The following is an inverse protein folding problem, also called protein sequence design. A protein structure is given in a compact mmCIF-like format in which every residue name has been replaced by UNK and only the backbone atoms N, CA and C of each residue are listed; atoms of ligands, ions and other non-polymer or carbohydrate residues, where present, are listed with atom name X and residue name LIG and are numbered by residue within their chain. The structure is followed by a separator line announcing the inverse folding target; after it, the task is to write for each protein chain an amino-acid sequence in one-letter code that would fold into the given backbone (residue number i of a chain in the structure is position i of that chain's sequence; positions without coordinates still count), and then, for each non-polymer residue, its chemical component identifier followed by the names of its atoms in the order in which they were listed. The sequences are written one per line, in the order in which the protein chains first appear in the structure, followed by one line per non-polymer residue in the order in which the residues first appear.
data_IF_611235721603
#
_entry.id   IF_611235721603
#
_cell.length_a   1.000
_cell.length_b   1.000
_cell.length_c   1.000
_cell.angle_alpha   90.00
_cell.angle_beta   90.00
_cell.angle_gamma   90.00
#
_symmetry.space_group_name_H-M   'P 1'
#
loop_
_entity.id
_entity.type
_entity.pdbx_description
1 polymer ?
#
# COMPACT_ATOMS: atom_id res chain seq x y z
N UNK A 1 11.43 -15.58 -9.30
CA UNK A 1 9.82 -15.33 -9.26
C UNK A 1 9.27 -16.61 -10.30
N UNK A 2 7.90 -16.80 -9.72
CA UNK A 2 7.20 -18.31 -10.44
C UNK A 2 5.85 -17.78 -10.96
N UNK A 3 5.64 -18.18 -12.77
CA UNK A 3 4.68 -17.39 -13.21
C UNK A 3 3.51 -18.37 -12.40
N UNK A 4 2.22 -17.35 -11.86
CA UNK A 4 0.59 -18.35 -11.90
C UNK A 4 1.10 -18.23 -10.50
N UNK A 5 1.89 -17.97 -9.94
CA UNK A 5 1.78 -18.03 -8.48
C UNK A 5 2.21 -16.89 -7.41
N UNK A 6 0.89 -16.45 -6.53
CA UNK A 6 0.84 -15.48 -5.23
C UNK A 6 2.34 -15.68 -4.92
N UNK A 7 2.90 -14.42 -5.20
CA UNK A 7 4.16 -14.04 -4.49
C UNK A 7 4.14 -12.62 -3.58
N UNK A 8 5.15 -12.42 -3.03
CA UNK A 8 5.27 -11.10 -2.44
C UNK A 8 6.56 -10.20 -3.60
N UNK A 9 5.56 -9.58 -3.61
CA UNK A 9 6.49 -7.97 -4.81
C UNK A 9 6.91 -6.97 -3.96
N UNK A 10 6.53 -6.57 -2.61
CA UNK A 10 6.55 -5.65 -2.04
C UNK A 10 6.42 -5.79 -0.60
N UNK A 11 7.32 -5.16 0.44
CA UNK A 11 7.12 -5.16 1.69
C UNK A 11 7.36 -3.59 2.46
N UNK A 12 6.53 -3.06 3.51
CA UNK A 12 6.85 -2.24 4.25
C UNK A 12 6.34 -2.44 5.63
N UNK A 13 7.26 -2.01 6.75
CA UNK A 13 7.34 -1.82 8.10
C UNK A 13 6.64 -0.57 8.16
N UNK A 14 5.40 -0.75 9.26
CA UNK A 14 4.92 0.22 9.89
C UNK A 14 5.38 0.60 11.37
N UNK A 15 5.67 1.42 11.94
CA UNK A 15 5.82 1.70 13.31
C UNK A 15 5.43 2.69 14.25
N UNK A 16 5.06 2.25 14.94
CA UNK A 16 4.27 3.45 16.06
C UNK A 16 5.96 3.62 17.02
N UNK A 17 5.79 5.43 17.36
CA UNK A 17 6.85 5.48 18.47
C UNK A 17 6.64 5.25 19.24
N UNK A 18 7.26 5.17 20.53
CA UNK A 18 7.17 4.72 22.01
C UNK A 18 5.94 5.85 22.80
N UNK A 19 6.04 6.80 21.73
CA UNK A 19 4.75 8.10 22.94
C UNK A 19 3.27 7.79 22.66
N UNK A 20 2.96 6.65 21.50
CA UNK A 20 1.52 6.52 21.45
C UNK A 20 1.60 5.82 20.08
N UNK A 21 -0.11 4.96 19.96
CA UNK A 21 -0.61 4.38 19.45
C UNK A 21 -0.81 4.77 17.94
N UNK A 22 -0.48 4.46 16.68
CA UNK A 22 -0.86 4.96 15.34
C UNK A 22 -2.06 4.36 14.63
N UNK A 23 -2.81 5.01 13.95
CA UNK A 23 -3.47 4.09 13.09
C UNK A 23 -3.46 4.39 11.60
N UNK A 24 -3.64 3.70 10.57
CA UNK A 24 -3.58 3.98 8.98
C UNK A 24 -5.22 3.12 8.64
N UNK A 25 -5.49 3.63 7.47
CA UNK A 25 -6.31 3.21 6.38
C UNK A 25 -5.77 3.37 5.15
N UNK A 26 -4.68 3.89 4.66
CA UNK A 26 -4.07 4.04 3.01
C UNK A 26 -2.80 3.70 3.14
N UNK A 27 -2.80 2.59 2.08
CA UNK A 27 -1.12 2.61 1.39
C UNK A 27 -0.85 2.57 -0.36
N UNK A 28 -0.25 3.49 -0.97
CA UNK A 28 -0.33 3.66 -2.35
C UNK A 28 1.53 2.77 -2.30
N UNK A 29 1.25 2.08 -3.31
CA UNK A 29 2.28 1.18 -3.96
C UNK A 29 2.86 1.90 -5.52
N UNK A 30 3.78 2.18 -5.51
CA UNK A 30 4.65 2.56 -6.58
C UNK A 30 4.98 1.46 -7.57
N UNK A 31 4.68 0.86 -8.71
CA UNK A 31 5.25 -0.48 -8.92
C UNK A 31 5.72 0.33 -10.29
N UNK A 32 7.18 -0.01 -10.66
CA UNK A 32 7.44 -0.78 -11.99
C UNK A 32 7.92 -1.79 -12.56
N UNK A 33 7.23 -2.10 -13.80
CA UNK A 33 7.66 -3.64 -14.14
C UNK A 33 8.29 -3.78 -15.55
N UNK A 34 8.57 -4.62 -16.23
CA UNK A 34 9.16 -5.03 -17.52
C UNK A 34 7.47 -4.97 -18.05
N UNK A 35 7.42 -4.77 -19.55
CA UNK A 35 6.34 -4.34 -20.39
C UNK A 35 5.38 -5.42 -20.68
N UNK A 36 6.51 -6.72 -20.53
CA UNK A 36 5.29 -8.33 -20.66
C UNK A 36 5.19 -8.75 -19.45
N UNK A 37 5.32 -8.17 -18.03
CA UNK A 37 4.63 -8.65 -16.70
C UNK A 37 3.42 -8.35 -16.58
N UNK A 38 2.80 -9.10 -16.31
CA UNK A 38 1.51 -9.20 -15.88
C UNK A 38 1.25 -9.05 -14.05
N UNK A 39 0.30 -8.54 -13.37
CA UNK A 39 0.18 -8.82 -12.10
C UNK A 39 -1.09 -9.31 -12.05
N UNK A 40 -1.67 -9.36 -10.96
CA UNK A 40 -2.76 -9.81 -10.80
C UNK A 40 -3.98 -8.76 -11.06
N UNK A 41 -5.22 -8.93 -10.87
CA UNK A 41 -6.03 -8.07 -10.76
C UNK A 41 -6.22 -7.20 -9.55
N UNK A 42 -7.13 -6.11 -9.67
CA UNK A 42 -7.15 -5.59 -8.07
C UNK A 42 -7.84 -6.45 -7.18
N UNK A 43 -8.62 -7.72 -7.61
CA UNK A 43 -9.87 -8.21 -6.86
C UNK A 43 -8.92 -9.75 -6.31
N UNK A 44 -7.78 -9.95 -7.31
CA UNK A 44 -6.65 -10.87 -6.27
C UNK A 44 -5.39 -10.59 -5.52
N UNK A 45 -5.28 -9.04 -5.67
CA UNK A 45 -4.32 -8.50 -4.84
C UNK A 45 -4.10 -8.18 -3.44
N UNK A 46 -3.49 -8.53 -2.47
CA UNK A 46 -3.71 -8.87 -1.21
C UNK A 46 -2.43 -8.29 -0.53
N UNK A 47 -2.77 -7.37 0.88
CA UNK A 47 -2.03 -7.06 1.82
C UNK A 47 -2.14 -8.08 2.82
N UNK A 48 -0.97 -8.66 3.31
CA UNK A 48 -0.68 -9.23 4.57
C UNK A 48 -0.02 -8.91 5.78
N UNK A 49 -0.42 -9.05 6.96
CA UNK A 49 0.49 -8.98 7.94
C UNK A 49 0.75 -10.15 8.69
N UNK A 50 1.93 -10.61 8.17
CA UNK A 50 2.77 -12.23 8.75
C UNK A 50 1.27 -13.09 8.13
N UNK A 51 0.41 -13.58 8.76
CA UNK A 51 -0.25 -14.76 7.87
C UNK A 51 -1.47 -14.33 7.82
N UNK A 52 -1.91 -13.21 8.60
CA UNK A 52 -3.38 -12.66 8.10
C UNK A 52 -3.58 -11.64 6.98
N UNK A 53 -4.59 -12.09 6.28
CA UNK A 53 -4.48 -11.30 5.01
C UNK A 53 -5.21 -9.70 5.91
N UNK A 54 -5.22 -8.96 5.17
CA UNK A 54 -5.36 -6.79 5.84
C UNK A 54 -6.54 -6.96 5.40
N UNK A 55 -8.26 -7.16 5.60
CA UNK A 55 -9.24 -6.69 4.75
C UNK A 55 -9.08 -5.06 4.11
N UNK A 56 -9.62 -5.29 3.09
CA UNK A 56 -9.94 -3.64 2.10
C UNK A 56 -9.99 -3.89 0.81
N UNK A 57 -9.57 -2.70 0.22
CA UNK A 57 -10.11 -2.81 -1.42
C UNK A 57 -8.85 -2.00 -2.06
N UNK A 58 -8.45 -3.13 -3.46
CA UNK A 58 -7.28 -2.09 -3.99
C UNK A 58 -8.08 -1.62 -5.27
N UNK A 59 -7.50 -0.18 -5.58
CA UNK A 59 -7.89 0.48 -6.77
C UNK A 59 -6.57 0.36 -7.49
N UNK A 60 -6.48 1.47 -8.44
CA UNK A 60 -5.38 1.63 -9.39
C UNK A 60 -5.71 3.03 -10.11
N UNK A 61 -4.78 3.73 -10.88
CA UNK A 61 -4.63 5.17 -10.82
C UNK A 61 -5.61 5.08 -12.25
N UNK A 62 -5.20 4.14 -13.32
CA UNK A 62 -6.03 3.60 -14.39
C UNK A 62 -7.45 3.62 -14.34
N UNK A 63 -8.07 3.24 -13.16
CA UNK A 63 -9.33 3.66 -12.90
C UNK A 63 -9.92 1.76 -12.69
N UNK A 64 -10.93 1.55 -12.85
CA UNK A 64 -11.54 0.14 -12.49
C UNK A 64 -11.31 -0.59 -13.92
N UNK A 65 -9.99 -1.73 -13.67
CA UNK A 65 -9.93 -2.54 -14.51
C UNK A 65 -11.40 -3.40 -14.28
N UNK A 66 -12.36 -3.10 -14.66
CA UNK A 66 -13.56 -4.08 -14.70
C UNK A 66 -13.19 -4.97 -16.12
N UNK A 67 -12.74 -6.22 -15.83
CA UNK A 67 -12.31 -7.59 -16.11
C UNK A 67 -10.99 -7.15 -17.15
N UNK A 68 -10.20 -7.33 -16.49
CA UNK A 68 -8.75 -7.30 -16.93
C UNK A 68 -8.21 -8.34 -15.98
N UNK A 69 -6.95 -9.24 -16.41
CA UNK A 69 -6.45 -10.45 -15.47
C UNK A 69 -5.33 -9.82 -14.94
N UNK A 70 -5.06 -7.98 -15.15
CA UNK A 70 -3.56 -7.52 -15.17
C UNK A 70 -4.42 -6.05 -13.81
N UNK A 71 -3.81 -5.78 -13.22
CA UNK A 71 -3.74 -4.45 -12.48
C UNK A 71 -2.86 -3.58 -13.16
N UNK A 72 -2.13 -3.29 -13.67
CA UNK A 72 -1.17 -2.34 -14.24
C UNK A 72 -1.62 -2.85 -15.98
N UNK A 73 -2.52 -3.08 -16.68
CA UNK A 73 -2.32 -3.38 -18.23
C UNK A 73 -1.58 -2.90 -19.04
N UNK A 74 -1.22 -3.00 -19.82
CA UNK A 74 -0.17 -2.25 -20.78
C UNK A 74 0.56 -1.18 -20.26
N UNK A 75 0.75 -1.11 -18.69
CA UNK A 75 1.40 -0.04 -18.41
C UNK A 75 2.85 -0.61 -17.72
N UNK A 76 3.89 -0.19 -17.66
CA UNK A 76 5.34 -0.12 -17.46
C UNK A 76 5.60 0.07 -15.72
N UNK A 77 4.62 1.15 -15.50
CA UNK A 77 4.54 1.94 -13.90
C UNK A 77 3.09 2.45 -13.62
N UNK A 78 2.75 2.14 -12.17
CA UNK A 78 1.71 2.52 -11.92
C UNK A 78 1.18 2.23 -10.39
N UNK A 79 0.48 2.90 -10.02
CA UNK A 79 -0.07 2.82 -8.34
C UNK A 79 -1.02 1.56 -8.04
N UNK A 80 -0.70 0.95 -7.54
CA UNK A 80 -1.60 -0.12 -6.69
C UNK A 80 -1.97 0.82 -5.20
N UNK A 81 -2.95 0.85 -4.94
CA UNK A 81 -3.55 2.16 -3.99
C UNK A 81 -4.60 1.09 -3.06
N UNK A 82 -4.31 0.45 -1.53
CA UNK A 82 -4.98 0.19 -0.93
C UNK A 82 -5.73 0.56 -0.08
N UNK A 83 -6.87 0.47 0.08
CA UNK A 83 -7.53 1.09 1.48
C UNK A 83 -8.15 -0.07 1.99
N UNK A 84 -7.95 0.05 3.40
CA UNK A 84 -8.18 -0.86 4.66
C UNK A 84 -9.96 -0.49 4.94
N UNK A 85 -10.28 -1.77 5.10
CA UNK A 85 -11.95 -1.28 5.47
C UNK A 85 -12.25 -1.10 7.06
N UNK A 86 -11.32 -1.45 7.76
CA UNK A 86 -11.00 -1.07 9.01
C UNK A 86 -10.11 -0.28 9.34
N UNK A 87 -9.74 0.77 9.88
CA UNK A 87 -8.39 1.42 10.82
C UNK A 87 -7.41 -0.09 11.07
N UNK A 88 -6.36 0.20 10.85
CA UNK A 88 -4.97 -1.01 10.97
C UNK A 88 -4.37 0.25 12.09
N UNK A 89 -4.26 -0.36 13.33
CA UNK A 89 -3.73 0.13 14.65
C UNK A 89 -2.80 -0.97 14.89
N UNK A 90 -1.46 0.17 15.03
CA UNK A 90 -0.21 -0.47 15.66
C UNK A 90 0.31 0.37 17.12
N UNK A 91 0.31 -0.46 17.87
CA UNK A 91 0.56 -0.31 19.65
C UNK A 91 2.10 0.59 19.35
N UNK A 92 2.02 1.67 20.20
CA UNK A 92 3.30 2.01 20.48
C UNK A 92 4.50 1.40 20.52
N UNK A 93 5.49 1.95 20.38
CA UNK A 93 6.73 1.12 20.55
C UNK A 93 7.23 -0.13 19.73
N UNK A 94 5.90 -0.35 18.69
CA UNK A 94 5.66 -1.71 17.54
C UNK A 94 6.18 -1.54 16.85
N UNK A 95 6.39 -2.40 15.84
CA UNK A 95 6.38 -1.87 14.74
C UNK A 95 5.06 -3.75 13.91
N UNK A 96 4.99 -3.09 12.90
CA UNK A 96 4.13 -4.22 12.00
C UNK A 96 4.68 -4.57 10.40
N UNK A 97 4.47 -5.50 9.74
CA UNK A 97 5.22 -5.86 8.76
C UNK A 97 4.08 -6.40 7.70
N UNK A 98 4.23 -5.52 6.75
CA UNK A 98 3.03 -5.62 5.76
C UNK A 98 3.57 -6.06 4.13
N UNK A 99 3.31 -7.37 4.07
CA UNK A 99 3.66 -7.88 2.42
C UNK A 99 2.54 -7.16 1.30
N UNK A 100 3.23 -7.02 -0.11
CA UNK A 100 2.00 -6.90 -1.45
C UNK A 100 1.83 -7.86 -2.10
N UNK A 101 1.46 -8.89 -1.92
CA UNK A 101 1.39 -9.84 -2.93
C UNK A 101 0.67 -10.04 -4.05
N UNK A 102 0.73 -10.76 -5.06
CA UNK A 102 -0.41 -10.64 -6.36
C UNK A 102 0.25 -12.19 -7.09
N UNK A 103 -0.13 -12.65 -7.86
CA UNK A 103 -0.03 -13.20 -8.74
C UNK A 103 0.71 -12.51 -9.49
N UNK A 104 2.09 -13.07 -10.54
CA UNK A 104 3.06 -12.65 -11.45
C UNK A 104 2.84 -13.73 -12.89
N UNK A 105 2.00 -13.08 -13.85
CA UNK A 105 2.70 -13.79 -14.97
C UNK A 105 3.52 -12.99 -16.03
N UNK A 106 3.45 -13.43 -17.65
CA UNK A 106 4.30 -12.80 -18.57
C UNK A 106 5.93 -12.52 -18.66
N UNK A 107 6.32 -13.90 -17.55
CA UNK A 107 7.85 -13.49 -17.38
C UNK A 107 8.69 -13.86 -18.34
N UNK A 108 9.70 -13.98 -18.65
CA UNK A 108 10.73 -14.40 -19.50
C UNK A 108 12.19 -13.90 -18.54
N UNK A 109 13.19 -13.84 -19.93
CA UNK A 109 14.71 -13.57 -18.71
C UNK A 109 15.00 -12.27 -19.27
N UNK A 110 15.31 -11.69 -17.93
CA UNK A 110 15.46 -10.15 -17.32
C UNK A 110 14.07 -9.50 -17.15
N UNK A 111 13.14 -10.03 -16.70
CA UNK A 111 12.01 -9.27 -16.66
C UNK A 111 11.85 -8.78 -14.61
N UNK A 112 11.38 -8.04 -14.57
CA UNK A 112 11.36 -7.14 -13.26
C UNK A 112 10.53 -6.63 -13.08
N UNK A 113 10.08 -6.23 -11.46
CA UNK A 113 9.03 -5.57 -10.71
C UNK A 113 10.00 -5.41 -9.77
N UNK A 114 9.36 -3.89 -9.45
CA UNK A 114 10.26 -2.99 -8.11
C UNK A 114 8.82 -2.29 -7.98
N UNK A 115 9.02 -2.36 -6.51
CA UNK A 115 7.45 -1.64 -5.30
C UNK A 115 8.31 -0.63 -4.76
N UNK A 116 7.64 0.66 -4.83
CA UNK A 116 7.96 1.10 -4.06
C UNK A 116 7.05 2.05 -3.25
N UNK A 117 7.32 3.24 -2.03
CA UNK A 117 5.85 4.07 -1.57
C UNK A 117 6.38 5.45 -1.64
N UNK A 118 6.16 6.01 -2.51
CA UNK A 118 6.30 7.68 -2.68
C UNK A 118 5.87 8.67 -1.31
N UNK A 119 6.05 9.15 -0.98
CA UNK A 119 5.91 10.50 -0.10
C UNK A 119 5.67 12.01 -1.21
N UNK A 120 3.99 11.83 -2.00
CA UNK A 120 4.05 12.82 -3.25
C UNK A 120 3.27 13.92 -2.44
N UNK A 121 2.77 14.16 -1.13
CA UNK A 121 1.87 15.65 -0.96
C UNK A 121 3.12 16.18 -0.48
N UNK A 122 2.57 17.57 -0.54
CA UNK A 122 3.31 18.82 -0.46
C UNK A 122 3.08 19.83 0.58
N UNK A 123 1.86 19.59 0.96
CA UNK A 123 0.93 20.04 1.90
C UNK A 123 0.30 19.31 3.18
N UNK A 124 0.41 19.79 4.14
CA UNK A 124 -0.71 18.89 5.03
C UNK A 124 -1.82 19.15 4.72
N UNK A 125 -2.67 17.82 5.04
CA UNK A 125 -4.47 17.66 4.73
C UNK A 125 -4.44 17.17 6.29
N UNK A 126 -5.97 17.56 6.67
CA UNK A 126 -6.20 16.97 7.72
C UNK A 126 -7.61 16.48 8.09
N UNK A 127 -8.24 15.56 8.49
CA UNK A 127 -9.47 15.51 8.21
C UNK A 127 -10.26 14.35 8.95
N UNK A 128 -11.25 13.53 8.20
CA UNK A 128 -11.67 12.15 8.74
C UNK A 128 -10.76 11.18 8.05
N UNK A 129 -10.92 10.14 8.46
CA UNK A 129 -10.57 8.95 7.67
C UNK A 129 -10.78 8.84 6.36
N UNK A 130 -12.25 8.91 5.97
CA UNK A 130 -13.14 9.05 4.61
C UNK A 130 -12.22 10.20 3.91
N UNK A 131 -11.58 11.60 4.70
CA UNK A 131 -11.73 12.55 4.10
C UNK A 131 -10.19 12.80 3.40
N UNK A 132 -9.12 11.83 4.13
CA UNK A 132 -7.68 11.40 3.81
C UNK A 132 -7.47 10.69 2.77
N UNK A 133 -8.54 9.35 3.33
CA UNK A 133 -7.73 7.95 3.09
C UNK A 133 -8.47 7.59 1.85
N UNK A 134 -9.90 7.23 2.01
CA UNK A 134 -11.19 6.20 1.69
C UNK A 134 -10.88 6.37 -0.34
N UNK A 135 -9.77 7.23 -0.72
CA UNK A 135 -9.39 6.90 -2.60
C UNK A 135 -8.36 6.39 -2.96
N UNK A 136 -8.88 4.93 -3.56
CA UNK A 136 -8.82 3.96 -3.79
C UNK A 136 -8.10 4.37 -5.36
N UNK A 137 -8.25 5.31 -6.07
CA UNK A 137 -8.10 5.69 -7.56
C UNK A 137 -6.63 6.85 -7.23
N UNK A 138 -6.64 7.19 -6.41
CA UNK A 138 -5.60 8.59 -6.36
C UNK A 138 -4.80 8.05 -5.66
N UNK A 139 -3.25 8.23 -6.28
CA UNK A 139 -2.42 7.75 -5.82
C UNK A 139 -1.78 8.89 -4.27
N UNK A 140 -2.06 9.99 -4.26
CA UNK A 140 -2.07 10.83 -3.29
C UNK A 140 -3.24 10.65 -2.14
N UNK A 141 -3.22 10.96 -1.09
CA UNK A 141 -1.54 10.63 -0.33
C UNK A 141 -1.19 8.89 -1.06
N UNK A 142 0.27 8.62 -0.16
CA UNK A 142 0.82 7.64 -0.56
C UNK A 142 0.47 6.96 0.76
N UNK A 143 0.27 7.93 2.00
CA UNK A 143 -0.24 7.21 3.43
C UNK A 143 -1.26 7.85 4.32
N UNK A 144 -2.09 7.21 4.52
CA UNK A 144 -3.12 8.31 5.35
C UNK A 144 -3.37 7.30 6.89
N UNK A 145 -2.97 8.13 7.65
CA UNK A 145 -3.00 7.67 9.03
C UNK A 145 -3.11 9.01 10.00
N UNK A 146 -3.00 8.31 11.62
CA UNK A 146 -3.52 9.10 12.41
C UNK A 146 -2.81 8.84 13.46
N UNK A 147 -2.86 9.97 14.52
CA UNK A 147 -1.59 9.30 15.70
C UNK A 147 -2.85 9.27 16.76
N UNK A 148 -2.37 8.02 17.12
CA UNK A 148 -3.99 7.77 18.52
C UNK A 148 -2.84 7.64 20.09
N UNK A 149 -2.11 9.08 20.15
CA UNK A 149 -1.59 8.84 21.54
C UNK A 149 -2.46 10.09 22.33
N UNK A 150 -3.89 10.33 21.81
CA UNK A 150 -4.85 10.46 22.92
C UNK A 150 -5.37 9.26 23.38
N UNK A 151 -6.50 9.65 24.40
CA UNK A 151 -7.19 8.91 25.13
C UNK A 151 -8.60 8.06 23.72
N UNK A 152 -8.73 6.41 23.63
CA UNK A 152 -9.21 6.23 22.61
C UNK A 152 -10.55 6.42 23.01
N UNK A 153 -11.59 7.06 23.47
CA UNK A 153 -12.52 7.68 23.72
C UNK A 153 -12.73 8.67 22.64
N UNK A 154 -11.95 9.25 22.54
CA UNK A 154 -11.98 10.49 21.59
C UNK A 154 -11.31 10.20 20.09
N UNK A 155 -10.91 9.29 19.71
CA UNK A 155 -10.23 8.68 18.51
C UNK A 155 -11.33 7.84 17.63
N UNK A 156 -11.22 8.38 16.28
CA UNK A 156 -11.97 7.32 15.68
C UNK A 156 -11.86 7.89 14.32
N UNK A 157 -12.48 6.76 13.17
CA UNK A 157 -12.46 6.78 11.71
C UNK A 157 -13.45 8.38 11.25
N UNK A 158 -14.20 9.05 12.38
CA UNK A 158 -14.49 9.91 12.20
C UNK A 158 -14.26 10.92 12.53
N UNK A 159 -13.06 11.23 13.68
CA UNK A 159 -12.58 12.36 14.20
C UNK A 159 -11.76 12.95 13.14
N UNK A 160 -11.71 13.93 13.69
CA UNK A 160 -10.63 15.19 12.51
C UNK A 160 -8.99 15.05 12.68
N UNK A 161 -8.65 14.10 12.85
CA UNK A 161 -7.12 13.93 13.39
C UNK A 161 -6.54 12.59 12.46
N UNK A 162 -7.18 12.42 11.47
CA UNK A 162 -6.28 11.91 10.40
C UNK A 162 -5.22 13.01 9.24
N UNK A 163 -4.55 12.36 9.30
CA UNK A 163 -3.44 13.10 8.42
C UNK A 163 -2.62 12.72 6.88
N UNK A 164 -2.17 13.26 6.23
CA UNK A 164 -1.76 12.69 5.01
C UNK A 164 0.25 12.15 5.56
N UNK A 165 0.61 11.69 4.14
CA UNK A 165 1.64 11.15 3.77
C UNK A 165 2.85 12.62 4.54
N UNK A 166 2.24 13.78 4.41
CA UNK A 166 3.33 15.05 4.27
C UNK A 166 4.36 14.82 5.48
N UNK A 167 3.38 14.25 6.95
CA UNK A 167 4.41 14.71 8.02
C UNK A 167 5.22 12.99 7.99
N UNK A 168 5.18 11.95 7.19
CA UNK A 168 5.88 11.12 7.57
C UNK A 168 7.32 11.22 6.75
N UNK A 169 7.93 11.63 7.78
CA UNK A 169 9.74 12.05 7.54
C UNK A 169 10.67 10.25 7.28
N UNK A 170 11.13 10.43 6.32
CA UNK A 170 11.88 8.97 6.29
C UNK A 170 11.25 7.73 5.48
N UNK A 171 10.62 7.34 4.75
CA UNK A 171 10.13 6.31 3.82
C UNK A 171 10.99 5.81 3.40
N UNK A 172 11.56 4.91 4.24
CA UNK A 172 12.89 3.82 3.89
C UNK A 172 12.46 3.26 2.44
N UNK A 173 12.94 3.44 1.39
CA UNK A 173 12.69 2.86 -0.01
C UNK A 173 13.52 1.52 0.21
N UNK A 174 12.99 0.67 0.97
CA UNK A 174 13.29 -0.59 1.03
C UNK A 174 13.24 -1.67 -0.65
N UNK A 175 14.29 -1.25 -1.40
CA UNK A 175 14.22 -1.97 -2.85
C UNK A 175 13.95 -3.30 -2.69
N UNK A 176 12.85 -3.41 -2.75
CA UNK A 176 12.69 -5.31 -2.97
C UNK A 176 12.87 -5.52 -4.26
N UNK A 177 14.33 -5.78 -4.59
CA UNK A 177 14.94 -6.23 -6.14
C UNK A 177 14.80 -7.76 -6.17
N UNK A 178 13.76 -8.51 -6.49
CA UNK A 178 13.53 -10.03 -7.04
C UNK A 178 14.09 -10.19 -8.38
N UNK A 179 15.32 -9.90 -8.95
CA UNK A 179 15.95 -10.61 -10.47
C UNK A 179 15.44 -12.06 -9.84
N UNK A 180 15.63 -12.89 -11.09
CA UNK A 180 15.71 -14.08 -11.63
C UNK A 180 16.90 -14.09 -12.49
N UNK A 181 18.09 -14.62 -11.81
CA UNK A 181 19.02 -15.44 -12.70
C UNK A 181 18.69 -17.02 -13.16
N UNK A 182 18.40 -17.54 -13.97
CA UNK A 182 18.78 -19.14 -14.78
C UNK A 182 19.97 -19.45 -14.65
#
# INVERSE_FOLDING_TARGET
MVAGSNIVIGKVTVTADSAGDIGWKKLSFTVNKTEAVTLGATTTLALWDGSNQVAGTFGTTTGDLVGGLDSLVNLTSGNLTFVATSEQEIAAGTSRNYELRTTVGGLAAGSNVSVSIANPSTSITTGTATGVAADTVASTPSFGWTDRSSISTVHSESTSDWTNDYLVKTLPLTVGNRSVSF
#
